data_IF_084916500363
#
_entry.id   IF_084916500363
#
_cell.length_a   1.000
_cell.length_b   1.000
_cell.length_c   1.000
_cell.angle_alpha   90.00
_cell.angle_beta   90.00
_cell.angle_gamma   90.00
#
_symmetry.space_group_name_H-M   'P 1'
#
loop_
_entity.id
_entity.type
_entity.pdbx_description
1 polymer ?
#
# COMPACT_ATOMS: atom_id res chain seq x y z
N UNK A 1 8.19 22.37 1.85
CA UNK A 1 8.08 21.77 2.93
C UNK A 1 8.06 19.45 1.99
N UNK A 2 8.76 18.80 2.55
CA UNK A 2 8.80 17.68 2.08
C UNK A 2 7.85 16.58 3.08
N UNK A 3 7.31 15.88 2.54
CA UNK A 3 6.70 14.25 3.46
C UNK A 3 6.88 12.82 2.89
N UNK A 4 7.37 12.35 3.84
CA UNK A 4 7.77 10.51 4.08
C UNK A 4 7.12 9.89 4.69
N UNK A 5 6.66 8.60 4.27
CA UNK A 5 6.36 7.42 4.46
C UNK A 5 6.60 6.81 4.02
N UNK A 6 7.34 5.81 4.95
CA UNK A 6 7.97 4.51 5.02
C UNK A 6 7.06 3.23 5.87
N UNK A 7 6.27 2.23 5.33
CA UNK A 7 5.75 1.23 5.76
C UNK A 7 7.05 -0.37 5.72
N UNK A 8 6.97 -0.74 6.40
CA UNK A 8 7.97 -1.93 6.74
C UNK A 8 7.03 -3.19 6.29
N UNK A 9 5.99 -3.45 6.56
CA UNK A 9 4.62 -4.56 6.27
C UNK A 9 3.97 -3.75 5.40
N UNK A 10 2.64 -4.10 5.13
CA UNK A 10 1.65 -4.05 4.42
C UNK A 10 0.92 -2.82 4.25
N UNK A 11 0.65 -2.08 3.61
CA UNK A 11 -0.50 -0.64 3.75
C UNK A 11 -2.01 -1.04 2.68
N UNK A 12 -2.74 -1.72 2.98
CA UNK A 12 -4.38 -1.56 3.32
C UNK A 12 -4.68 -0.39 2.96
N UNK A 13 -5.86 -0.09 2.03
CA UNK A 13 -6.43 1.01 2.07
C UNK A 13 -7.78 0.77 1.21
N UNK A 14 -9.04 0.92 2.05
CA UNK A 14 -10.44 1.44 1.63
C UNK A 14 -10.74 2.73 1.46
N UNK A 15 -11.20 3.38 0.40
CA UNK A 15 -12.15 4.29 -0.47
C UNK A 15 -13.42 4.26 -0.58
N UNK A 16 -14.55 4.32 0.35
CA UNK A 16 -15.64 3.90 0.40
C UNK A 16 -16.06 5.12 -0.58
N UNK A 17 -15.87 6.22 -0.75
CA UNK A 17 -16.29 7.46 -1.33
C UNK A 17 -15.26 7.31 -2.84
N UNK A 18 -15.34 8.89 -3.37
CA UNK A 18 -14.69 8.89 -4.34
C UNK A 18 -13.04 9.17 -3.98
N UNK A 19 -11.89 8.73 -4.59
CA UNK A 19 -10.61 9.25 -4.70
C UNK A 19 -10.26 10.31 -5.47
N UNK A 20 -9.91 11.22 -5.50
CA UNK A 20 -8.97 12.02 -6.43
C UNK A 20 -8.18 12.52 -6.21
N UNK A 21 -7.19 12.21 -6.99
CA UNK A 21 -5.46 12.56 -6.87
C UNK A 21 -4.72 13.64 -7.92
N UNK A 22 -4.50 14.72 -7.72
CA UNK A 22 -3.83 15.42 -8.55
C UNK A 22 -2.57 15.84 -8.46
N UNK A 23 -1.43 15.12 -9.30
CA UNK A 23 -0.14 15.21 -8.88
C UNK A 23 0.56 16.36 -10.01
N UNK A 24 0.80 17.35 -9.33
CA UNK A 24 1.51 19.03 -10.50
C UNK A 24 2.92 18.55 -11.33
N UNK A 25 3.65 18.07 -10.14
CA UNK A 25 5.16 17.40 -10.57
C UNK A 25 4.62 15.77 -11.86
N UNK A 26 5.81 15.15 -11.07
CA UNK A 26 6.02 13.51 -11.34
C UNK A 26 5.09 12.57 -10.45
N UNK A 27 5.02 11.51 -11.00
CA UNK A 27 4.92 9.95 -10.22
C UNK A 27 5.57 9.06 -11.22
N UNK A 28 6.32 8.34 -9.86
CA UNK A 28 6.99 7.37 -10.43
C UNK A 28 6.74 6.29 -9.41
N UNK A 29 6.55 5.05 -9.47
CA UNK A 29 5.52 3.80 -9.70
C UNK A 29 6.81 2.85 -9.39
N UNK A 30 7.41 1.63 -8.82
CA UNK A 30 7.84 0.28 -8.83
C UNK A 30 7.75 -0.54 -7.88
N UNK A 31 6.60 -1.76 -8.33
CA UNK A 31 6.65 -2.65 -8.31
C UNK A 31 7.37 -4.08 -8.14
N UNK A 32 7.58 -4.45 -7.20
CA UNK A 32 8.96 -5.45 -7.44
C UNK A 32 7.69 -7.12 -7.70
N UNK A 33 7.23 -7.18 -7.22
CA UNK A 33 5.96 -8.55 -7.52
C UNK A 33 4.69 -8.24 -8.49
N UNK A 34 3.67 -8.49 -8.62
CA UNK A 34 2.62 -7.99 -9.66
C UNK A 34 1.95 -7.10 -9.11
N UNK A 35 1.57 -5.95 -10.19
CA UNK A 35 0.55 -5.37 -10.17
C UNK A 35 -1.07 -5.44 -10.72
N UNK A 36 -1.80 -5.61 -10.15
CA UNK A 36 -3.41 -5.69 -10.37
C UNK A 36 -4.02 -4.76 -10.46
N UNK A 37 -4.91 -3.83 -11.55
CA UNK A 37 -5.76 -3.33 -11.58
C UNK A 37 -7.14 -3.70 -12.50
N UNK A 38 -7.70 -3.34 -11.23
CA UNK A 38 -9.54 -4.04 -11.82
C UNK A 38 -10.51 -2.45 -11.45
N UNK A 39 -10.92 -2.52 -12.99
CA UNK A 39 -12.04 -1.39 -12.64
C UNK A 39 -13.49 -1.84 -13.35
N UNK A 40 -14.38 -1.85 -12.53
CA UNK A 40 -15.58 -2.45 -12.73
C UNK A 40 -16.00 -1.53 -14.08
N UNK A 41 -16.05 -0.32 -13.81
CA UNK A 41 -16.49 0.97 -14.86
C UNK A 41 -16.24 0.70 -15.78
N UNK A 42 -15.50 2.39 -16.72
CA UNK A 42 -14.91 2.69 -17.77
C UNK A 42 -13.58 3.46 -17.39
N UNK A 43 -12.24 2.61 -17.52
CA UNK A 43 -10.49 3.32 -17.78
C UNK A 43 -10.83 3.87 -18.62
N UNK A 44 -10.37 5.22 -18.63
CA UNK A 44 -9.85 6.34 -19.45
C UNK A 44 -8.57 6.34 -19.47
N UNK A 45 -7.29 6.54 -20.31
CA UNK A 45 -6.16 6.80 -20.26
C UNK A 45 -6.01 7.85 -21.49
N UNK A 46 -5.49 8.76 -20.76
CA UNK A 46 -4.81 9.88 -21.57
C UNK A 46 -3.49 10.16 -21.27
N UNK A 47 -2.33 9.92 -22.60
CA UNK A 47 -0.95 10.12 -22.20
C UNK A 47 -0.86 11.36 -23.47
N UNK A 48 -0.08 12.43 -23.26
CA UNK A 48 -0.15 13.54 -23.60
C UNK A 48 0.76 13.47 -24.71
N UNK A 49 1.92 12.89 -24.82
CA UNK A 49 3.04 12.91 -25.77
C UNK A 49 3.51 10.96 -26.16
N UNK A 50 3.27 10.51 -25.13
CA UNK A 50 3.52 8.91 -25.71
C UNK A 50 3.18 7.90 -24.79
N UNK A 51 2.17 6.89 -24.83
CA UNK A 51 2.07 5.71 -24.14
C UNK A 51 2.93 4.78 -24.65
N UNK A 52 3.84 4.09 -23.87
CA UNK A 52 5.24 3.29 -23.77
C UNK A 52 4.74 2.03 -23.09
N UNK A 53 5.15 0.80 -23.61
CA UNK A 53 4.80 -0.43 -22.57
C UNK A 53 5.27 -1.50 -23.44
N UNK A 54 6.22 -2.36 -22.57
CA UNK A 54 7.08 -2.96 -22.71
C UNK A 54 6.57 -4.67 -21.89
N UNK A 55 6.58 -5.38 -22.81
CA UNK A 55 6.08 -6.86 -21.55
C UNK A 55 7.38 -7.92 -22.02
N UNK A 56 8.12 -8.33 -20.85
CA UNK A 56 8.94 -9.36 -21.39
C UNK A 56 8.94 -10.80 -22.15
N UNK A 57 7.48 -11.10 -21.85
CA UNK A 57 7.14 -12.69 -22.11
C UNK A 57 5.62 -12.55 -23.50
N UNK A 58 4.98 -11.69 -22.68
CA UNK A 58 3.20 -11.44 -23.46
C UNK A 58 2.56 -9.77 -23.08
N UNK A 59 1.77 -9.35 -24.34
CA UNK A 59 1.40 -8.55 -24.15
C UNK A 59 -0.02 -9.08 -24.67
N UNK A 60 -1.26 -8.57 -23.85
CA UNK A 60 -2.45 -9.36 -24.55
C UNK A 60 -3.66 -8.83 -24.50
N UNK A 61 -4.17 -8.32 -25.33
CA UNK A 61 -5.23 -7.35 -25.17
C UNK A 61 -6.58 -8.20 -25.75
N UNK A 62 -7.86 -8.00 -24.55
CA UNK A 62 -8.48 -9.27 -24.65
C UNK A 62 -9.87 -8.00 -25.03
N UNK A 63 -10.46 -7.81 -26.17
CA UNK A 63 -11.60 -7.38 -26.40
C UNK A 63 -13.16 -8.42 -25.95
N UNK A 64 -14.18 -7.96 -25.86
CA UNK A 64 -15.13 -8.67 -25.48
C UNK A 64 -16.21 -9.32 -26.96
N UNK A 65 -16.20 -7.46 -27.41
CA UNK A 65 -16.85 -7.43 -28.34
C UNK A 65 -16.09 -6.43 -29.46
N UNK A 66 -15.20 -5.14 -29.22
CA UNK A 66 -14.84 -4.32 -29.85
C UNK A 66 -13.44 -3.83 -29.75
N UNK A 67 -12.54 -4.04 -30.43
CA UNK A 67 -11.05 -2.87 -30.56
C UNK A 67 -10.98 -2.19 -31.51
N UNK A 68 -10.60 -1.13 -31.51
CA UNK A 68 -10.40 -0.05 -32.19
C UNK A 68 -8.83 0.25 -32.61
N UNK A 69 -7.99 0.60 -33.21
CA UNK A 69 -6.85 1.03 -33.17
C UNK A 69 -6.74 2.18 -34.42
N UNK A 70 -6.87 3.66 -33.88
CA UNK A 70 -6.66 4.77 -34.64
C UNK A 70 -5.33 5.46 -34.73
N UNK A 71 -4.68 5.67 -35.47
CA UNK A 71 -3.69 6.68 -35.96
C UNK A 71 -3.25 7.81 -37.01
N UNK A 72 -3.39 8.66 -36.65
CA UNK A 72 -3.66 10.05 -37.65
C UNK A 72 -2.34 9.52 -38.94
N UNK A 73 -1.49 9.24 -38.47
CA UNK A 73 -0.16 8.97 -39.59
C UNK A 73 0.19 7.55 -39.77
N UNK A 74 -0.05 6.49 -38.68
CA UNK A 74 0.73 5.52 -39.29
C UNK A 74 0.01 4.15 -38.21
N UNK A 75 -0.18 3.55 -38.59
CA UNK A 75 0.08 2.25 -37.79
C UNK A 75 0.49 1.41 -38.17
N UNK A 76 1.69 0.43 -37.29
CA UNK A 76 2.65 -0.69 -37.79
C UNK A 76 2.60 -1.86 -36.58
N UNK A 77 2.38 -2.92 -37.17
CA UNK A 77 2.60 -4.12 -36.52
C UNK A 77 3.93 -4.79 -37.38
N UNK A 78 4.87 -5.30 -36.26
CA UNK A 78 6.28 -6.09 -36.70
C UNK A 78 6.34 -7.28 -35.62
N UNK A 79 6.61 -8.61 -36.43
CA UNK A 79 6.77 -9.56 -35.70
C UNK A 79 7.57 -10.47 -36.74
N UNK A 80 9.10 -11.14 -36.19
CA UNK A 80 10.00 -11.85 -37.05
C UNK A 80 10.37 -11.46 -38.10
N UNK A 81 10.64 -10.15 -38.41
CA UNK A 81 11.23 -9.73 -39.70
C UNK A 81 10.09 -9.27 -40.42
N UNK A 82 8.73 -9.93 -40.32
CA UNK A 82 7.85 -9.49 -41.02
C UNK A 82 7.09 -8.32 -40.52
N UNK A 83 5.98 -7.68 -41.27
CA UNK A 83 5.32 -6.12 -41.07
C UNK A 83 3.77 -6.09 -42.01
N UNK A 84 3.02 -5.50 -41.02
CA UNK A 84 2.03 -4.86 -41.70
C UNK A 84 1.96 -3.03 -41.36
N UNK A 85 1.74 -2.18 -42.55
CA UNK A 85 1.86 -0.72 -42.19
C UNK A 85 0.92 -0.12 -42.88
N UNK A 86 -0.12 0.91 -42.12
CA UNK A 86 -1.18 1.53 -42.56
C UNK A 86 -0.26 3.01 -42.56
N UNK A 87 -0.46 3.31 -43.74
CA UNK A 87 0.14 4.97 -44.00
C UNK A 87 -0.85 5.42 -44.76
N UNK A 88 -0.56 6.62 -45.24
CA UNK A 88 -1.52 7.79 -46.52
C UNK A 88 -0.85 6.90 -47.82
N UNK A 89 -0.04 6.50 -48.06
CA UNK A 89 -0.14 5.32 -49.16
C UNK A 89 -0.53 4.33 -49.53
N UNK A 90 -1.61 4.47 -48.46
CA UNK A 90 -2.67 2.95 -48.22
C UNK A 90 -1.78 1.70 -46.98
N UNK A 91 -2.15 0.51 -47.35
CA UNK A 91 -1.77 -0.62 -46.61
C UNK A 91 -0.85 -1.52 -46.99
N UNK A 92 0.70 -1.72 -46.30
CA UNK A 92 1.83 -2.37 -47.23
C UNK A 92 1.92 -3.26 -46.29
N UNK A 93 1.93 -4.77 -46.54
CA UNK A 93 2.66 -6.00 -46.38
C UNK A 93 4.06 -7.00 -46.56
N UNK A 94 4.92 -7.11 -45.73
CA UNK A 94 5.78 -7.58 -45.90
C UNK A 94 6.47 -8.40 -45.19
N UNK A 95 6.90 -9.74 -45.61
CA UNK A 95 7.38 -11.08 -45.25
C UNK A 95 7.75 -12.13 -45.99
N UNK A 96 8.39 -13.31 -45.40
CA UNK A 96 8.86 -14.21 -46.19
C UNK A 96 7.18 -15.04 -46.71
N UNK A 97 6.66 -15.07 -46.35
CA UNK A 97 5.11 -15.98 -47.09
C UNK A 97 3.79 -15.21 -46.13
N UNK A 98 2.99 -14.81 -47.29
CA UNK A 98 1.79 -13.80 -47.03
C UNK A 98 0.73 -14.71 -47.68
N UNK A 99 0.05 -15.48 -46.78
CA UNK A 99 -0.98 -16.43 -46.80
C UNK A 99 -2.20 -15.48 -46.43
N UNK A 100 -3.38 -15.41 -47.53
CA UNK A 100 -4.89 -15.06 -47.62
C UNK A 100 -5.48 -16.56 -47.89
N UNK A 101 -6.08 -15.98 -46.86
CA UNK A 101 -7.36 -16.98 -46.97
C UNK A 101 -7.09 -18.54 -46.92
N UNK A 102 -6.07 -19.07 -46.83
CA UNK A 102 -5.12 -20.28 -47.01
C UNK A 102 -4.88 -21.33 -45.61
N UNK A 103 -6.10 -20.89 -44.61
CA UNK A 103 -6.00 -21.41 -43.51
C UNK A 103 -5.55 -20.99 -42.25
N UNK A 104 -5.29 -22.13 -41.12
CA UNK A 104 -4.17 -21.61 -39.95
C UNK A 104 -5.30 -21.48 -38.25
N UNK A 105 -4.49 -21.15 -37.53
CA UNK A 105 -4.88 -21.34 -36.15
C UNK A 105 -4.72 -19.72 -35.68
N UNK A 106 -5.09 -18.75 -34.70
CA UNK A 106 -5.21 -18.13 -34.02
C UNK A 106 -3.56 -18.52 -32.81
N UNK A 107 -2.43 -17.75 -32.22
CA UNK A 107 -2.13 -17.25 -31.01
C UNK A 107 -3.16 -17.62 -30.03
N UNK A 108 -2.92 -18.45 -28.78
CA UNK A 108 -3.40 -17.98 -27.95
C UNK A 108 -2.36 -17.49 -26.77
N UNK A 109 -3.55 -16.49 -25.79
CA UNK A 109 -2.71 -16.11 -25.09
C UNK A 109 -2.87 -16.41 -23.56
N UNK A 110 -1.99 -16.46 -22.26
CA UNK A 110 -2.37 -16.56 -20.97
C UNK A 110 -3.59 -16.73 -20.19
N UNK A 111 -4.34 -15.55 -20.94
CA UNK A 111 -5.34 -14.72 -19.91
C UNK A 111 -5.01 -13.98 -19.14
N UNK A 112 -5.98 -13.44 -18.39
CA UNK A 112 -6.13 -12.51 -17.12
C UNK A 112 -5.76 -13.47 -16.18
N UNK A 113 -5.02 -13.45 -14.61
CA UNK A 113 -4.79 -13.79 -13.70
C UNK A 113 -5.34 -12.69 -12.53
N UNK A 114 -5.96 -12.03 -12.35
CA UNK A 114 -6.49 -10.24 -11.53
C UNK A 114 -6.77 -11.20 -10.02
N UNK A 115 -6.15 -10.37 -9.30
CA UNK A 115 -6.74 -10.63 -7.64
C UNK A 115 -7.10 -9.41 -7.44
N UNK A 116 -8.01 -9.80 -6.13
CA UNK A 116 -8.67 -8.49 -5.56
C UNK A 116 -7.98 -7.86 -4.31
N UNK A 117 -7.92 -6.35 -4.19
CA UNK A 117 -7.45 -5.96 -2.86
C UNK A 117 -7.75 -6.63 -1.75
N UNK A 118 -6.73 -6.82 -0.62
CA UNK A 118 -7.21 -7.12 0.83
C UNK A 118 -7.40 -6.01 1.23
N UNK A 119 -8.74 -6.01 2.16
CA UNK A 119 -9.80 -5.00 3.01
C UNK A 119 -9.01 -4.48 4.14
N UNK A 120 -8.62 -3.42 4.31
CA UNK A 120 -8.40 -2.92 6.32
C UNK A 120 -9.08 -3.73 7.02
N UNK A 121 -8.85 -4.15 7.91
CA UNK A 121 -9.35 -4.97 9.33
C UNK A 121 -9.55 -6.19 8.99
N UNK A 122 -9.40 -7.25 7.86
CA UNK A 122 -9.70 -8.47 7.66
C UNK A 122 -8.59 -9.11 7.24
N UNK A 123 -7.46 -9.08 8.70
CA UNK A 123 -6.01 -9.54 8.72
C UNK A 123 -6.38 -11.05 9.02
N UNK A 124 -6.09 -12.26 8.23
CA UNK A 124 -6.19 -13.69 8.93
C UNK A 124 -4.89 -13.54 9.98
N UNK A 125 -5.67 -13.77 11.41
CA UNK A 125 -4.39 -13.91 12.03
C UNK A 125 -3.45 -14.78 11.92
N UNK A 126 -2.08 -14.32 11.38
CA UNK A 126 -1.07 -15.17 11.14
C UNK A 126 0.45 -14.53 10.34
N UNK A 127 0.06 -12.95 9.87
CA UNK A 127 1.24 -12.30 9.27
C UNK A 127 1.99 -11.37 9.95
N UNK A 128 2.18 -11.23 10.81
CA UNK A 128 2.62 -10.37 11.61
C UNK A 128 3.76 -12.11 12.33
N UNK A 129 4.93 -11.88 11.35
CA UNK A 129 6.16 -12.33 11.41
C UNK A 129 7.01 -11.72 12.71
N UNK A 130 7.24 -12.35 13.92
CA UNK A 130 8.14 -12.15 14.46
C UNK A 130 8.70 -11.01 15.31
N UNK A 131 8.19 -10.23 15.82
CA UNK A 131 9.07 -9.51 16.90
C UNK A 131 8.28 -9.60 18.39
N UNK A 132 9.04 -10.04 19.28
CA UNK A 132 8.61 -10.61 20.22
C UNK A 132 9.41 -9.58 21.24
N UNK A 133 8.04 -7.95 21.07
CA UNK A 133 8.14 -7.56 22.40
C UNK A 133 7.27 -7.85 23.13
N UNK A 134 7.99 -8.19 24.14
CA UNK A 134 7.12 -8.25 25.41
C UNK A 134 6.61 -6.57 25.73
N UNK A 135 5.90 -6.51 25.36
CA UNK A 135 4.77 -4.95 25.52
C UNK A 135 3.48 -5.47 26.31
N UNK A 136 3.27 -4.72 27.41
CA UNK A 136 2.76 -5.06 28.77
C UNK A 136 1.02 -5.37 28.65
N UNK A 137 0.74 -6.58 28.02
CA UNK A 137 -0.68 -6.91 28.25
C UNK A 137 -1.06 -7.49 29.50
N UNK A 138 0.20 -7.08 30.26
CA UNK A 138 -0.06 -7.87 31.92
C UNK A 138 -0.88 -6.97 33.09
N UNK A 139 -1.65 -5.80 32.18
CA UNK A 139 -2.33 -5.17 32.90
C UNK A 139 -3.80 -5.23 33.05
N UNK A 140 -4.60 -6.39 32.55
CA UNK A 140 -5.66 -6.36 32.17
C UNK A 140 -6.49 -7.24 33.53
N UNK A 141 -5.89 -7.43 34.88
CA UNK A 141 -6.62 -8.26 35.57
C UNK A 141 -6.79 -7.32 37.20
N UNK A 142 -7.17 -5.98 36.41
CA UNK A 142 -7.71 -5.00 37.70
C UNK A 142 -9.15 -4.95 38.06
N UNK A 143 -9.46 -6.15 38.86
CA UNK A 143 -10.89 -6.66 39.51
C UNK A 143 -11.17 -4.95 40.73
N UNK A 144 -12.19 -4.79 40.08
CA UNK A 144 -12.81 -3.30 40.66
C UNK A 144 -12.69 -3.60 42.02
N UNK A 145 -12.05 -2.23 42.63
CA UNK A 145 -11.94 -1.97 44.25
C UNK A 145 -13.17 -1.91 44.89
N UNK A 146 -13.35 -3.19 45.63
CA UNK A 146 -14.63 -2.91 46.76
C UNK A 146 -14.52 -1.80 47.76
N UNK A 147 -15.29 -1.29 48.38
CA UNK A 147 -15.38 -0.26 49.32
C UNK A 147 -15.69 -1.33 50.60
N UNK A 148 -15.46 -2.31 50.57
CA UNK A 148 -14.69 -3.62 51.93
C UNK A 148 -13.24 -3.48 51.60
N UNK A 149 -12.77 -3.81 50.31
CA UNK A 149 -11.12 -3.91 49.97
C UNK A 149 -10.46 -2.29 50.45
N UNK A 150 -11.00 -1.40 49.86
CA UNK A 150 -11.01 0.22 50.37
C UNK A 150 -10.73 0.64 51.94
N UNK A 151 -11.72 0.17 53.01
CA UNK A 151 -11.14 0.27 54.02
C UNK A 151 -10.64 -0.73 54.49
N UNK A 152 -10.17 -2.01 54.75
CA UNK A 152 -9.07 -2.73 55.02
C UNK A 152 -7.82 -2.72 54.33
N UNK A 153 -7.58 -1.32 53.39
CA UNK A 153 -6.33 -0.99 53.14
C UNK A 153 -6.34 0.30 53.92
N UNK A 154 -6.99 1.11 53.86
CA UNK A 154 -7.31 2.42 54.63
C UNK A 154 -7.00 1.98 56.24
N UNK A 155 -7.47 1.00 57.21
CA UNK A 155 -7.14 0.08 58.21
C UNK A 155 -5.33 -0.24 58.61
N UNK A 156 -4.79 -0.08 57.36
CA UNK A 156 -3.29 -0.93 57.36
C UNK A 156 -2.05 0.45 56.65
N UNK A 157 -3.05 1.28 56.93
CA UNK A 157 -1.74 2.77 56.11
C UNK A 157 -1.24 2.08 55.10
N UNK A 158 -1.66 1.09 53.71
CA UNK A 158 -1.16 0.61 53.27
C UNK A 158 -1.54 1.47 51.73
N UNK A 159 -0.31 1.60 50.66
CA UNK A 159 -0.92 2.65 49.47
C UNK A 159 -0.91 2.00 48.57
N UNK A 160 -1.98 2.63 47.82
CA UNK A 160 -2.68 1.95 46.78
C UNK A 160 -1.50 2.03 45.51
N UNK A 161 -0.37 2.58 45.45
CA UNK A 161 0.39 2.74 44.20
C UNK A 161 1.63 2.90 45.25
N UNK A 162 2.84 1.99 44.60
CA UNK A 162 4.02 1.95 45.49
C UNK A 162 4.66 3.86 44.79
N UNK A 163 4.70 4.16 46.48
CA UNK A 163 5.36 5.55 46.41
C UNK A 163 6.68 5.31 46.49
N UNK A 164 7.92 5.80 46.16
CA UNK A 164 9.36 5.55 46.30
C UNK A 164 9.54 5.85 47.47
N UNK A 165 10.66 4.85 48.15
CA UNK A 165 10.29 5.07 49.61
C UNK A 165 11.17 5.61 50.34
N UNK A 166 10.07 6.41 51.05
CA UNK A 166 10.58 7.39 52.35
C UNK A 166 10.96 6.36 53.41
N UNK A 167 12.56 6.26 53.61
CA UNK A 167 13.30 5.59 54.78
C UNK A 167 12.78 6.42 56.66
N UNK A 168 12.92 5.55 57.41
CA UNK A 168 12.35 6.01 58.83
C UNK A 168 13.64 7.36 59.21
N UNK A 169 14.27 7.52 58.61
CA UNK A 169 15.39 8.45 59.11
C UNK A 169 15.43 9.86 58.59
N UNK A 170 14.24 10.39 57.28
CA UNK A 170 14.16 11.44 56.35
C UNK A 170 14.88 11.70 55.44
N UNK A 171 15.76 10.18 54.70
CA UNK A 171 16.74 10.48 53.94
C UNK A 171 16.25 9.28 52.95
N UNK A 172 16.56 10.26 51.59
CA UNK A 172 16.43 9.41 50.15
C UNK A 172 17.75 9.41 49.97
N UNK A 173 17.95 7.83 49.52
CA UNK A 173 19.01 7.30 48.90
C UNK A 173 18.99 6.98 47.59
N UNK A 174 18.30 7.51 46.68
CA UNK A 174 18.45 7.28 45.07
C UNK A 174 19.02 8.84 44.51
N UNK A 175 19.52 8.94 43.60
CA UNK A 175 19.85 9.56 43.01
C UNK A 175 19.36 10.09 41.43
N UNK A 176 18.53 9.12 40.93
CA UNK A 176 17.72 9.27 40.03
C UNK A 176 16.49 8.89 40.22
N UNK A 177 15.35 9.97 40.48
CA UNK A 177 14.45 10.05 40.01
C UNK A 177 13.62 11.32 39.17
N UNK A 178 13.47 11.48 37.87
CA UNK A 178 13.81 12.14 37.24
C UNK A 178 12.22 12.44 37.02
N UNK A 179 11.24 13.46 37.43
CA UNK A 179 10.21 13.91 37.19
C UNK A 179 9.79 14.73 36.09
N UNK A 180 9.52 14.56 35.29
CA UNK A 180 9.86 15.92 33.95
C UNK A 180 8.77 17.07 34.18
N UNK A 181 9.27 18.19 34.66
CA UNK A 181 8.69 19.55 34.10
C UNK A 181 9.87 20.36 33.44
N UNK A 182 9.23 20.73 32.32
CA UNK A 182 8.25 21.76 32.39
C UNK A 182 8.34 22.95 32.40
N UNK A 183 9.15 23.92 30.91
CA UNK A 183 9.32 25.35 31.06
C UNK A 183 9.17 26.45 32.67
N UNK A 184 10.35 26.90 32.94
CA UNK A 184 10.40 28.22 32.78
C UNK A 184 11.56 29.04 32.20
N UNK A 185 11.72 29.83 31.42
CA UNK A 185 12.31 30.62 31.08
C UNK A 185 12.62 31.67 31.68
N UNK A 186 14.11 32.45 32.26
CA UNK A 186 13.97 33.82 33.16
C UNK A 186 14.13 34.82 31.63
N UNK A 187 13.79 35.41 31.50
CA UNK A 187 13.74 36.71 30.81
C UNK A 187 12.60 37.83 30.60
N UNK A 188 12.09 38.50 31.98
CA UNK A 188 11.57 39.86 31.68
C UNK A 188 11.10 40.61 32.79
N UNK A 189 11.74 41.86 33.09
CA UNK A 189 11.75 42.89 34.10
C UNK A 189 11.21 43.25 35.56
#
# INVERSE_FOLDING_TARGET
RHSHLTVHGDRLAEVRGDAHLTVQGERRERTAGDQHLTVEGTLHLKAGQAWLSESGRELHLKAGQKAVLEAGAEITLQAGGSFIKLDPAGITLSGAAIRINSGGSPGSGSGQQMQAPELPGHVPPGAADGVAENGPDALLDAQPLSASRLRQWAARDTLLQPQCHRGQDDRCPLTDCPCPTGDDDPDHA
#
